data_IF_319145515980
#
_entry.id   IF_319145515980
#
_cell.length_a   1.000
_cell.length_b   1.000
_cell.length_c   1.000
_cell.angle_alpha   90.00
_cell.angle_beta   90.00
_cell.angle_gamma   90.00
#
_symmetry.space_group_name_H-M   'P 1'
#
loop_
_entity.id
_entity.type
_entity.pdbx_description
1 polymer ?
#
# COMPACT_ATOMS: atom_id res chain seq x y z
N UNK A 1 16.77 19.30 18.07
CA UNK A 1 16.55 18.28 16.85
C UNK A 1 14.97 18.98 16.37
N UNK A 2 15.27 19.57 15.29
CA UNK A 2 13.85 20.12 15.07
C UNK A 2 12.89 18.37 14.34
N UNK A 3 12.31 18.12 14.77
CA UNK A 3 11.39 16.93 14.07
C UNK A 3 10.67 17.63 12.42
N UNK A 4 11.02 16.84 11.45
CA UNK A 4 10.73 17.05 10.35
C UNK A 4 8.64 17.18 10.11
N UNK A 5 8.07 17.95 10.10
CA UNK A 5 6.83 18.19 10.37
C UNK A 5 5.93 17.22 8.83
N UNK A 6 5.23 16.32 9.27
CA UNK A 6 4.84 15.61 8.11
C UNK A 6 3.40 15.88 7.77
N UNK A 7 3.52 16.56 6.74
CA UNK A 7 2.21 17.26 6.02
C UNK A 7 0.73 16.03 5.85
N UNK A 8 -0.26 16.14 6.17
CA UNK A 8 -0.89 15.27 6.10
C UNK A 8 -2.01 15.45 4.83
N UNK A 9 -1.77 15.01 3.77
CA UNK A 9 -2.19 15.29 2.50
C UNK A 9 -3.71 14.83 2.48
N UNK A 10 -4.46 14.11 2.69
CA UNK A 10 -5.74 13.22 2.95
C UNK A 10 -6.09 12.93 3.81
N UNK A 11 -7.43 11.83 4.18
CA UNK A 11 -7.73 10.97 4.59
C UNK A 11 -7.98 10.00 4.34
N UNK A 12 -7.86 8.89 4.88
CA UNK A 12 -8.21 7.55 4.28
C UNK A 12 -8.70 6.44 5.59
N UNK A 13 -10.02 6.07 5.86
CA UNK A 13 -10.68 5.50 7.37
C UNK A 13 -10.41 4.04 7.01
N UNK A 14 -9.36 3.97 7.82
CA UNK A 14 -8.93 2.78 8.62
C UNK A 14 -9.73 1.54 8.78
N UNK A 15 -11.11 2.08 8.93
CA UNK A 15 -11.89 0.82 9.68
C UNK A 15 -12.56 -0.07 8.20
N UNK A 16 -12.29 1.28 6.88
CA UNK A 16 -12.71 0.23 5.56
C UNK A 16 -12.11 -1.43 5.39
N UNK A 17 -13.09 -2.12 4.61
CA UNK A 17 -12.85 -3.71 4.79
C UNK A 17 -12.80 -4.04 3.62
N UNK A 18 -11.59 -4.97 3.51
CA UNK A 18 -11.16 -5.97 2.27
C UNK A 18 -11.40 -7.52 2.62
N UNK A 19 -11.08 -8.08 1.48
CA UNK A 19 -11.04 -9.63 1.99
C UNK A 19 -9.89 -10.29 2.12
N UNK A 20 -9.69 -10.99 2.78
CA UNK A 20 -8.17 -11.85 3.11
C UNK A 20 -9.14 -13.31 3.67
N UNK A 21 -8.56 -14.33 3.02
CA UNK A 21 -9.01 -16.05 3.08
C UNK A 21 -10.35 -15.92 3.15
N UNK A 22 -10.59 -15.06 1.91
CA UNK A 22 -12.69 -15.17 1.96
C UNK A 22 -13.17 -14.59 3.04
N UNK A 23 -12.84 -13.91 3.74
CA UNK A 23 -13.38 -12.97 5.16
C UNK A 23 -12.85 -11.70 4.96
N UNK A 24 -14.34 -10.98 5.33
CA UNK A 24 -13.92 -9.55 4.99
C UNK A 24 -13.50 -8.97 6.39
N UNK A 25 -12.23 -8.01 6.47
CA UNK A 25 -11.39 -7.81 7.31
C UNK A 25 -11.38 -6.78 7.11
N UNK A 26 -11.19 -5.70 8.46
CA UNK A 26 -10.71 -4.12 8.51
C UNK A 26 -9.31 -4.12 8.43
N UNK A 27 -8.72 -2.81 7.84
CA UNK A 27 -7.58 -2.64 7.30
C UNK A 27 -6.68 -2.40 9.41
N UNK A 28 -7.40 -1.65 9.99
CA UNK A 28 -7.00 -1.50 10.91
C UNK A 28 -6.53 -2.99 11.93
N UNK A 29 -7.61 -3.97 11.86
CA UNK A 29 -7.69 -5.19 12.52
C UNK A 29 -6.57 -5.82 12.27
N UNK A 30 -5.85 -5.44 10.95
CA UNK A 30 -4.53 -6.45 10.37
C UNK A 30 -3.35 -5.56 10.72
N UNK A 31 -3.26 -4.36 10.49
CA UNK A 31 -2.27 -3.94 10.66
C UNK A 31 -1.95 -3.17 11.91
N UNK A 32 -3.46 -3.07 13.12
CA UNK A 32 -2.88 -2.68 14.26
C UNK A 32 -2.65 -0.93 14.18
N UNK A 33 -2.14 -0.77 14.97
CA UNK A 33 -2.65 0.74 15.55
C UNK A 33 -0.68 1.01 14.59
N UNK A 34 -0.68 2.46 14.19
CA UNK A 34 -0.03 3.31 13.54
C UNK A 34 0.24 3.67 12.28
N UNK A 35 1.26 3.97 11.08
CA UNK A 35 1.39 3.84 9.85
C UNK A 35 1.71 2.72 9.41
N UNK A 36 0.95 2.28 8.49
CA UNK A 36 1.21 1.41 7.13
C UNK A 36 1.25 1.58 5.94
N UNK A 37 1.75 0.80 5.13
CA UNK A 37 1.53 0.99 3.48
C UNK A 37 0.36 0.43 3.01
N UNK A 38 -0.26 0.99 2.09
CA UNK A 38 -1.37 0.36 1.39
C UNK A 38 -1.02 0.18 0.07
N UNK A 39 -1.30 -0.40 -0.62
CA UNK A 39 -0.52 -0.66 -2.14
C UNK A 39 -2.04 -1.15 -2.65
N UNK A 40 -2.71 -0.55 -4.13
CA UNK A 40 -3.58 -1.21 -4.87
C UNK A 40 -2.53 -1.47 -6.08
N UNK A 41 -2.76 -2.74 -6.40
CA UNK A 41 -1.35 -3.52 -7.57
C UNK A 41 -2.73 -3.96 -8.66
N UNK A 42 -1.95 -3.93 -9.40
CA UNK A 42 -2.68 -4.00 -10.84
C UNK A 42 -1.85 -5.80 -11.55
N UNK A 43 -1.77 -6.48 -11.45
CA UNK A 43 -1.06 -8.15 -11.70
C UNK A 43 -1.18 -8.40 -12.88
N UNK A 44 0.23 -8.40 -13.43
CA UNK A 44 0.87 -8.12 -14.45
C UNK A 44 0.87 -6.98 -15.44
N UNK A 45 1.24 -6.19 -14.94
CA UNK A 45 1.43 -4.76 -15.01
C UNK A 45 2.72 -3.96 -14.92
N UNK A 46 3.42 -3.65 -15.82
CA UNK A 46 5.19 -3.39 -15.92
C UNK A 46 5.27 -2.06 -14.44
N UNK A 47 3.99 -1.13 -14.38
CA UNK A 47 4.55 -0.43 -13.19
C UNK A 47 4.23 -1.35 -11.92
N UNK A 48 3.23 -2.16 -11.57
CA UNK A 48 3.28 -2.68 -10.72
C UNK A 48 4.58 -3.36 -10.20
N UNK A 49 5.24 -4.21 -11.35
CA UNK A 49 6.28 -5.24 -10.95
C UNK A 49 7.69 -4.23 -10.67
N UNK A 50 7.54 -2.94 -11.30
CA UNK A 50 8.59 -2.37 -11.04
C UNK A 50 8.88 -1.76 -9.37
N UNK A 51 7.44 -1.48 -9.02
CA UNK A 51 7.61 -1.28 -7.64
C UNK A 51 7.60 -2.30 -7.10
N UNK A 52 7.24 -3.35 -7.05
CA UNK A 52 7.26 -4.57 -6.25
C UNK A 52 8.66 -4.99 -6.11
N UNK A 53 9.49 -4.84 -7.24
CA UNK A 53 10.81 -5.30 -6.85
C UNK A 53 11.36 -4.31 -5.82
N UNK A 54 11.48 -2.66 -6.70
CA UNK A 54 11.74 -1.67 -5.46
C UNK A 54 11.66 -2.16 -3.66
N UNK A 55 10.65 -1.97 -3.30
CA UNK A 55 9.98 -3.19 -2.57
C UNK A 55 11.52 -3.75 -1.85
N UNK A 56 10.76 -5.37 -2.80
CA UNK A 56 11.83 -6.01 -2.10
C UNK A 56 12.92 -5.95 -2.22
N UNK A 57 13.85 -5.09 -2.85
CA UNK A 57 15.13 -4.73 -2.69
C UNK A 57 15.51 -4.41 -1.48
N UNK A 58 14.47 -3.12 -0.50
CA UNK A 58 14.77 -2.68 0.29
C UNK A 58 14.05 -3.56 1.42
N UNK A 59 13.78 -5.40 1.41
CA UNK A 59 12.94 -5.63 2.41
C UNK A 59 13.99 -5.51 4.18
N UNK A 60 14.85 -5.89 4.06
CA UNK A 60 15.62 -5.59 5.35
C UNK A 60 15.53 -4.11 6.09
N UNK A 61 15.37 -3.00 5.15
CA UNK A 61 15.25 -1.65 5.84
C UNK A 61 13.52 -1.72 5.89
N UNK A 62 13.18 -2.18 5.52
CA UNK A 62 11.98 -2.19 5.76
C UNK A 62 11.27 -2.93 7.12
N UNK A 63 12.01 -4.13 6.83
CA UNK A 63 11.71 -4.81 8.02
C UNK A 63 12.54 -4.35 10.24
N UNK A 64 13.28 -3.84 9.19
CA UNK A 64 13.76 -2.76 10.62
C UNK A 64 12.83 -1.67 11.28
N UNK A 65 12.09 -1.20 9.88
CA UNK A 65 11.00 -0.27 10.28
C UNK A 65 9.83 -1.17 11.08
N UNK A 66 9.37 -2.06 10.58
CA UNK A 66 8.19 -3.14 11.35
C UNK A 66 6.96 -2.55 10.99
N UNK A 67 6.92 -1.80 9.96
CA UNK A 67 5.38 -1.40 9.55
C UNK A 67 5.18 -2.12 8.60
N UNK A 68 3.25 -2.48 8.60
CA UNK A 68 2.89 -3.51 8.24
C UNK A 68 2.71 -2.89 6.35
N UNK A 69 2.57 -3.55 5.39
CA UNK A 69 2.33 -3.17 4.09
C UNK A 69 0.49 -4.50 3.68
N UNK A 70 -0.19 -3.64 3.50
CA UNK A 70 -1.38 -4.24 3.13
C UNK A 70 -1.23 -4.28 1.19
N UNK A 71 -1.26 -5.25 0.66
CA UNK A 71 -1.09 -5.06 -0.45
C UNK A 71 -2.75 -5.56 -1.33
N UNK A 72 -3.61 -4.75 -2.08
CA UNK A 72 -4.59 -5.67 -2.40
C UNK A 72 -4.74 -5.71 -4.09
N UNK A 73 -5.58 -6.80 -4.47
CA UNK A 73 -6.02 -6.91 -5.38
C UNK A 73 -6.89 -6.75 -6.02
N UNK A 74 -7.11 -6.40 -7.28
CA UNK A 74 -8.57 -5.78 -7.41
C UNK A 74 -9.63 -6.86 -7.83
N UNK A 75 -9.36 -8.29 -7.90
CA UNK A 75 -10.45 -9.42 -7.78
C UNK A 75 -9.74 -10.30 -7.57
N UNK A 76 -10.23 -11.71 -7.21
CA UNK A 76 -9.60 -13.27 -6.39
C UNK A 76 -9.11 -13.52 -7.84
N UNK A 77 -9.21 -13.72 -9.25
CA UNK A 77 -8.57 -14.01 -10.56
C UNK A 77 -7.53 -12.99 -10.74
N UNK A 78 -7.42 -11.91 -10.52
CA UNK A 78 -6.12 -11.11 -10.11
C UNK A 78 -5.29 -11.59 -9.14
N UNK A 79 -5.42 -11.82 -7.88
CA UNK A 79 -5.01 -12.79 -6.99
C UNK A 79 -4.44 -14.03 -7.28
N UNK A 80 -4.87 -14.68 -7.69
CA UNK A 80 -4.60 -16.38 -8.18
C UNK A 80 -3.71 -16.00 -9.83
N UNK A 81 -3.32 -15.45 -10.27
CA UNK A 81 -2.47 -14.86 -11.22
C UNK A 81 -0.96 -14.12 -10.82
N UNK A 82 -1.37 -14.08 -9.22
CA UNK A 82 0.49 -13.14 -8.31
C UNK A 82 0.91 -14.51 -8.42
N UNK A 83 2.50 -13.65 -8.55
CA UNK A 83 3.48 -14.51 -7.53
C UNK A 83 4.33 -13.73 -7.31
N UNK A 84 4.20 -13.89 -5.25
CA UNK A 84 5.12 -12.90 -4.72
C UNK A 84 6.89 -13.46 -4.94
N UNK A 85 7.34 -14.60 -5.16
CA UNK A 85 8.15 -15.15 -5.94
C UNK A 85 8.82 -14.38 -7.14
N UNK A 86 8.17 -14.10 -7.67
CA UNK A 86 8.60 -13.35 -9.11
C UNK A 86 9.42 -11.80 -8.81
N UNK A 87 9.26 -11.03 -7.41
CA UNK A 87 9.74 -9.82 -7.33
C UNK A 87 10.77 -9.84 -6.25
N UNK A 88 11.45 -11.33 -5.59
CA UNK A 88 11.71 -11.36 -4.89
C UNK A 88 11.04 -11.60 -3.53
N UNK A 89 11.90 -11.19 -2.31
CA UNK A 89 11.20 -11.52 -1.07
C UNK A 89 10.94 -10.43 -0.70
N UNK A 90 9.58 -10.33 -0.57
CA UNK A 90 9.24 -8.79 0.10
C UNK A 90 9.04 -8.69 1.37
N UNK A 91 8.41 -7.76 2.42
CA UNK A 91 8.69 -7.62 3.28
C UNK A 91 8.01 -8.67 4.68
N UNK A 92 8.15 -8.67 5.60
CA UNK A 92 7.85 -9.85 6.50
C UNK A 92 6.40 -9.45 6.66
N UNK A 93 6.19 -8.16 7.08
CA UNK A 93 4.98 -8.10 7.74
C UNK A 93 4.16 -7.62 6.20
N UNK A 94 3.93 -8.03 5.10
CA UNK A 94 3.19 -8.25 3.62
C UNK A 94 1.88 -8.59 3.96
N UNK A 95 0.84 -8.38 4.04
CA UNK A 95 -0.25 -9.08 4.04
C UNK A 95 -1.31 -8.80 2.94
N UNK A 96 -1.72 -9.66 1.56
CA UNK A 96 -2.46 -9.43 0.91
C UNK A 96 -4.00 -9.91 0.80
N UNK A 97 -4.46 -9.23 0.21
CA UNK A 97 -6.38 -8.67 0.42
C UNK A 97 -6.96 -8.64 -1.13
N UNK A 98 -8.02 -8.74 -1.30
CA UNK A 98 -8.75 -8.42 -2.20
C UNK A 98 -9.68 -6.65 -2.05
N UNK A 99 -9.37 -5.93 -2.76
CA UNK A 99 -10.76 -4.87 -3.13
C UNK A 99 -11.51 -4.61 -3.19
N UNK A 100 -12.66 -6.00 -2.74
CA UNK A 100 -14.28 -6.13 -3.29
C UNK A 100 -14.95 -4.58 -4.02
N UNK A 101 -15.09 -5.20 -4.99
CA UNK A 101 -16.20 -4.13 -5.64
C UNK A 101 -15.12 -2.70 -5.82
N UNK A 102 -14.38 -2.34 -5.55
CA UNK A 102 -13.06 -1.29 -5.72
C UNK A 102 -13.20 -0.38 -4.53
N UNK A 103 -14.24 -1.26 -3.48
CA UNK A 103 -14.46 -0.19 -2.55
C UNK A 103 -13.40 0.64 -2.02
N UNK A 104 -12.22 0.26 -1.57
CA UNK A 104 -10.78 0.80 -0.98
C UNK A 104 -10.07 2.47 -2.18
N UNK A 105 -10.30 1.29 -3.50
CA UNK A 105 -10.07 2.16 -4.62
C UNK A 105 -10.80 3.44 -5.17
N UNK A 106 -11.97 3.22 -4.69
CA UNK A 106 -13.20 3.92 -5.20
C UNK A 106 -12.88 5.35 -3.71
N UNK A 107 -12.61 4.53 -2.63
CA UNK A 107 -12.35 5.87 -1.57
C UNK A 107 -11.22 6.91 -1.88
N UNK A 108 -9.92 6.08 -2.17
CA UNK A 108 -8.74 6.73 -2.31
C UNK A 108 -8.86 7.51 -3.57
N UNK A 109 -9.29 7.55 -4.75
CA UNK A 109 -9.60 8.36 -5.90
C UNK A 109 -10.63 9.21 -5.78
N UNK A 110 -11.65 9.47 -4.77
CA UNK A 110 -12.57 10.54 -4.14
C UNK A 110 -11.53 11.13 -3.46
N UNK A 111 -11.73 10.28 -2.20
CA UNK A 111 -10.34 11.60 -1.31
C UNK A 111 -9.54 12.84 -1.59
N UNK A 112 -8.50 11.48 -2.62
CA UNK A 112 -7.38 12.09 -3.26
C UNK A 112 -7.37 12.71 -4.33
N UNK A 113 -8.47 12.94 -4.78
CA UNK A 113 -8.81 13.29 -6.18
C UNK A 113 -8.37 12.78 -7.11
N UNK A 114 -7.71 12.01 -7.29
CA UNK A 114 -6.97 11.23 -8.24
C UNK A 114 -7.78 11.60 -10.12
N UNK A 115 -7.51 11.61 -11.22
CA UNK A 115 -8.12 11.17 -12.34
C UNK A 115 -8.55 10.13 -12.98
N UNK A 116 -6.62 9.44 -13.16
CA UNK A 116 -7.64 8.36 -13.48
C UNK A 116 -7.42 7.23 -12.63
N UNK A 117 -8.09 6.37 -12.76
CA UNK A 117 -8.60 5.39 -11.81
C UNK A 117 -8.40 3.80 -11.98
N UNK A 118 -7.86 4.10 -12.99
CA UNK A 118 -7.34 2.52 -13.80
C UNK A 118 -5.74 2.44 -13.86
N UNK A 119 -4.99 3.85 -13.04
CA UNK A 119 -3.78 3.74 -13.49
C UNK A 119 -3.33 2.88 -11.88
N UNK A 120 -2.28 1.91 -11.99
CA UNK A 120 -1.79 1.29 -11.33
C UNK A 120 -0.43 0.99 -10.79
N UNK A 121 0.51 1.18 -9.82
CA UNK A 121 -0.35 0.90 -8.82
C UNK A 121 -0.53 2.30 -8.07
N UNK A 122 -1.53 1.80 -6.86
CA UNK A 122 -1.62 3.05 -6.05
C UNK A 122 -0.82 2.88 -4.75
N UNK A 123 -0.03 3.66 -4.39
CA UNK A 123 0.39 3.66 -2.99
C UNK A 123 -0.06 4.63 -2.20
N UNK A 124 -0.53 4.29 -0.81
CA UNK A 124 -0.38 5.57 0.21
C UNK A 124 0.03 5.05 1.75
N UNK A 125 0.59 5.95 2.41
CA UNK A 125 0.92 5.58 3.55
C UNK A 125 0.01 6.98 4.54
N UNK A 126 -0.59 5.83 5.18
CA UNK A 126 -1.69 6.32 6.04
C UNK A 126 -1.28 5.80 7.54
N UNK A 127 -2.64 6.38 8.61
CA UNK A 127 -1.99 5.53 10.02
C UNK A 127 -3.69 5.65 10.39
N UNK A 128 -3.60 4.93 11.56
CA UNK A 128 -5.11 4.54 12.21
C UNK A 128 -5.77 5.75 12.68
N UNK A 129 -5.58 7.07 13.04
CA UNK A 129 -5.63 8.07 12.80
C UNK A 129 -6.77 8.60 11.50
N UNK A 130 -6.37 7.87 10.19
CA UNK A 130 -7.31 8.25 9.17
C UNK A 130 -6.67 9.07 8.12
N UNK A 131 -5.11 9.52 8.64
CA UNK A 131 -4.12 10.14 8.08
C UNK A 131 -3.43 10.27 6.93
N UNK A 132 -3.59 10.53 5.52
CA UNK A 132 -2.44 10.01 4.27
C UNK A 132 -1.42 10.96 4.74
N UNK A 133 -0.04 10.34 4.81
CA UNK A 133 0.93 11.16 4.60
C UNK A 133 1.78 11.15 3.55
N UNK A 134 1.54 10.00 2.43
CA UNK A 134 2.17 9.92 1.08
C UNK A 134 0.88 9.08 0.16
N UNK A 135 1.11 9.78 -1.26
CA UNK A 135 0.66 9.13 -2.17
C UNK A 135 1.67 8.99 -2.80
N UNK A 136 1.31 7.89 -4.04
CA UNK A 136 1.82 7.53 -5.19
C UNK A 136 1.19 6.86 -6.21
N UNK A 137 0.89 7.09 -7.58
CA UNK A 137 0.18 6.96 -8.41
C UNK A 137 0.88 6.50 -9.74
N UNK A 138 0.79 5.06 -10.09
CA UNK A 138 1.91 4.45 -11.16
C UNK A 138 3.40 4.81 -10.75
N UNK A 139 4.61 4.22 -11.52
CA UNK A 139 5.64 3.84 -11.26
C UNK A 139 6.21 4.85 -11.22
N UNK A 140 7.40 5.44 -10.41
CA UNK A 140 8.46 6.39 -10.67
C UNK A 140 9.77 5.82 -10.28
N UNK A 141 10.66 5.92 -10.78
CA UNK A 141 12.00 5.51 -10.35
C UNK A 141 12.45 5.84 -8.33
N UNK A 142 12.76 5.29 -7.88
CA UNK A 142 13.30 5.08 -6.42
C UNK A 142 11.37 5.33 -5.39
N UNK A 143 10.86 4.39 -6.44
CA UNK A 143 9.31 4.97 -5.47
C UNK A 143 9.78 3.87 -4.09
N UNK A 144 10.13 3.03 -4.19
CA UNK A 144 10.68 2.20 -2.88
C UNK A 144 11.61 2.39 -1.73
N UNK A 145 12.25 3.45 -2.51
CA UNK A 145 13.12 4.08 -1.21
C UNK A 145 12.53 5.63 -1.01
N UNK A 146 11.30 6.07 -1.97
CA UNK A 146 10.42 7.33 -1.51
C UNK A 146 9.83 6.88 -0.13
N UNK A 147 9.00 5.46 -0.64
CA UNK A 147 8.27 4.47 1.06
C UNK A 147 8.73 4.46 1.53
N UNK A 148 10.30 4.33 1.61
CA UNK A 148 11.10 3.66 3.15
C UNK A 148 11.60 5.26 3.79
N UNK A 149 12.06 6.56 2.87
CA UNK A 149 12.31 7.49 3.53
C UNK A 149 11.20 8.43 4.06
N UNK A 150 9.90 7.82 3.81
CA UNK A 150 8.87 8.16 4.68
C UNK A 150 8.53 7.76 5.80
N UNK A 151 8.12 6.63 5.82
CA UNK A 151 7.89 5.64 6.74
C UNK A 151 9.23 6.03 7.78
N UNK A 152 10.49 6.03 7.17
CA UNK A 152 11.67 6.21 8.19
C UNK A 152 11.34 7.51 9.60
N UNK A 153 10.62 8.79 8.94
CA UNK A 153 10.82 9.54 9.55
C UNK A 153 9.20 9.78 10.31
N UNK A 154 8.34 8.66 10.40
CA UNK A 154 7.18 8.83 11.02
C UNK A 154 7.64 8.16 12.67
#
# INVERSE_FOLDING_TARGET
>A
TSKTEISVIGNFDSESKFVKDAQEVSILSQTGRGYFVLGLIGVGQEPTNHTLRDIAKLKDEFDRLGRPFVLLFESEAEAKKFKPSDFGVLPNKTIFGIDKDGAIKKQIVAQMKLQDARQFPIFIIADTFNRVVFLSQGYTIGLGEQLYNTLSKL
#
